data_IF_044843342053
#
_entry.id   IF_044843342053
#
_cell.length_a   1.000
_cell.length_b   1.000
_cell.length_c   1.000
_cell.angle_alpha   90.00
_cell.angle_beta   90.00
_cell.angle_gamma   90.00
#
_symmetry.space_group_name_H-M   'P 1'
#
loop_
_entity.id
_entity.type
_entity.pdbx_description
1 polymer ?
#
# COMPACT_ATOMS: atom_id res chain seq x y z
N UNK A 1 -35.45 27.10 25.31
CA UNK A 1 -34.72 25.56 25.41
C UNK A 1 -35.18 24.82 24.23
N UNK A 2 -34.22 25.15 23.40
CA UNK A 2 -34.04 24.42 22.34
C UNK A 2 -33.98 22.60 22.27
N UNK A 3 -35.43 22.27 21.05
CA UNK A 3 -35.53 20.98 21.22
C UNK A 3 -33.61 19.91 21.16
N UNK A 4 -34.08 18.69 21.99
CA UNK A 4 -32.64 17.91 22.25
C UNK A 4 -33.13 17.15 20.18
N UNK A 5 -32.46 16.92 19.62
CA UNK A 5 -31.88 15.62 18.63
C UNK A 5 -32.22 14.56 19.42
N UNK A 6 -33.50 13.90 18.38
CA UNK A 6 -33.85 12.77 18.63
C UNK A 6 -32.55 11.53 18.73
N UNK A 7 -32.44 10.91 19.76
CA UNK A 7 -31.02 9.89 19.82
C UNK A 7 -31.85 8.64 18.64
N UNK A 8 -30.44 8.49 17.80
CA UNK A 8 -30.76 7.43 16.63
C UNK A 8 -30.22 6.26 17.37
N UNK A 9 -30.65 4.93 18.12
CA UNK A 9 -29.99 3.34 18.44
C UNK A 9 -28.97 3.12 17.31
N UNK A 10 -27.92 2.75 18.29
CA UNK A 10 -26.84 2.13 17.24
C UNK A 10 -27.47 0.77 16.95
N UNK A 11 -27.49 0.13 15.42
CA UNK A 11 -28.19 -1.33 15.53
C UNK A 11 -27.26 -2.23 16.16
N UNK A 12 -28.48 -3.40 16.89
CA UNK A 12 -27.28 -4.11 18.15
C UNK A 12 -26.56 -4.82 17.03
N UNK A 13 -25.36 -5.27 17.52
CA UNK A 13 -24.96 -6.74 17.26
C UNK A 13 -24.13 -7.01 15.92
N UNK A 14 -23.71 -6.11 15.08
CA UNK A 14 -23.08 -5.87 14.16
C UNK A 14 -22.30 -4.52 14.16
N UNK A 15 -20.80 -4.93 14.18
CA UNK A 15 -19.73 -4.27 14.02
C UNK A 15 -19.70 -3.38 12.86
N UNK A 16 -18.94 -2.23 12.48
CA UNK A 16 -18.95 -1.54 11.46
C UNK A 16 -18.75 -2.25 10.06
N UNK A 17 -20.03 -2.27 9.15
CA UNK A 17 -19.72 -3.06 7.89
C UNK A 17 -18.99 -2.61 6.81
N UNK A 18 -17.71 -3.08 6.49
CA UNK A 18 -17.35 -2.20 5.78
C UNK A 18 -18.03 -1.30 4.24
N UNK A 19 -17.64 -0.76 4.31
CA UNK A 19 -18.15 1.02 3.17
C UNK A 19 -18.00 0.86 2.07
N UNK A 20 -16.75 -0.20 1.73
CA UNK A 20 -17.04 -0.47 0.34
C UNK A 20 -16.54 -2.41 0.33
N UNK A 21 -17.35 -3.01 0.06
CA UNK A 21 -17.04 -4.47 0.22
C UNK A 21 -15.93 -4.95 -1.02
N UNK A 22 -16.36 -4.47 -2.15
CA UNK A 22 -15.81 -4.78 -3.31
C UNK A 22 -14.02 -3.58 -3.72
N UNK A 23 -13.98 -3.31 -2.58
CA UNK A 23 -12.47 -2.78 -2.76
C UNK A 23 -11.42 -3.91 -2.62
N UNK A 24 -10.64 -3.27 -3.77
CA UNK A 24 -9.50 -4.55 -4.15
C UNK A 24 -8.18 -3.78 -4.08
N UNK A 25 -7.51 -3.13 -3.32
CA UNK A 25 -6.26 -2.40 -3.69
C UNK A 25 -5.16 -3.16 -4.25
N UNK A 26 -4.95 -4.48 -4.66
CA UNK A 26 -4.38 -5.10 -5.69
C UNK A 26 -4.72 -4.74 -6.82
N UNK A 27 -6.24 -4.65 -7.53
CA UNK A 27 -6.60 -4.33 -8.62
C UNK A 27 -6.60 -2.83 -8.87
N UNK A 28 -6.93 -1.97 -8.27
CA UNK A 28 -6.92 -0.80 -7.86
C UNK A 28 -5.13 -0.49 -8.29
N UNK A 29 -4.37 -0.82 -7.42
CA UNK A 29 -2.90 -0.62 -7.75
C UNK A 29 -2.62 -1.10 -9.73
N UNK A 30 -2.90 -2.06 -10.43
CA UNK A 30 -2.28 -2.09 -11.34
C UNK A 30 -3.31 -1.52 -12.45
N UNK A 31 -4.84 -1.08 -12.29
CA UNK A 31 -5.43 -0.31 -12.87
C UNK A 31 -4.86 0.96 -13.12
N UNK A 32 -4.23 1.53 -12.09
CA UNK A 32 -3.21 2.49 -12.44
C UNK A 32 -2.24 2.53 -12.80
N UNK A 33 -1.18 1.46 -12.88
CA UNK A 33 0.15 1.24 -13.53
C UNK A 33 0.31 0.79 -14.56
N UNK A 34 -0.94 0.16 -14.62
CA UNK A 34 -0.69 -0.05 -16.94
C UNK A 34 -0.80 0.75 -17.41
N UNK A 35 -2.00 1.89 -16.84
CA UNK A 35 -2.11 2.77 -18.27
C UNK A 35 -0.57 4.36 -18.00
N UNK A 36 -0.05 4.02 -17.14
CA UNK A 36 1.02 4.52 -16.29
C UNK A 36 2.01 4.23 -17.46
N UNK A 37 2.44 3.02 -17.18
CA UNK A 37 3.76 1.99 -18.23
C UNK A 37 3.54 2.35 -19.68
N UNK A 38 2.33 2.01 -19.90
CA UNK A 38 1.42 2.80 -21.52
C UNK A 38 2.45 3.95 -21.71
N UNK A 39 1.86 4.96 -21.08
CA UNK A 39 2.67 6.09 -21.30
C UNK A 39 3.94 6.63 -21.34
N UNK A 40 4.26 6.23 -20.29
CA UNK A 40 5.73 6.17 -20.14
C UNK A 40 6.37 5.66 -21.32
N UNK A 41 6.39 4.12 -21.82
CA UNK A 41 7.22 3.54 -23.05
C UNK A 41 6.07 4.32 -24.19
N UNK A 42 5.37 5.29 -24.86
CA UNK A 42 5.58 6.04 -25.24
C UNK A 42 6.46 7.53 -25.17
N UNK A 43 7.15 7.18 -24.64
CA UNK A 43 8.24 8.45 -24.24
C UNK A 43 7.47 9.85 -23.27
N UNK A 44 6.11 10.25 -22.89
CA UNK A 44 5.59 10.82 -22.04
C UNK A 44 6.50 11.34 -20.90
N UNK A 45 6.66 12.24 -20.44
CA UNK A 45 7.29 13.09 -19.64
C UNK A 45 6.45 12.55 -18.34
N UNK A 46 7.00 12.03 -16.62
CA UNK A 46 6.47 12.54 -15.61
C UNK A 46 5.24 13.15 -15.31
N UNK A 47 5.55 14.60 -15.71
CA UNK A 47 4.60 15.71 -15.76
C UNK A 47 3.15 15.54 -16.46
N UNK A 48 3.08 14.96 -17.50
CA UNK A 48 2.25 14.82 -18.83
C UNK A 48 1.61 13.86 -18.85
N UNK A 49 2.42 12.28 -17.66
CA UNK A 49 1.23 11.32 -17.36
C UNK A 49 0.75 11.63 -16.07
N UNK A 50 1.09 12.92 -15.32
CA UNK A 50 0.03 13.05 -14.28
C UNK A 50 -0.84 13.66 -14.56
N UNK A 51 -1.12 14.62 -15.62
CA UNK A 51 -1.72 15.61 -16.04
C UNK A 51 -2.93 14.73 -16.64
N UNK A 52 -2.39 13.62 -17.60
CA UNK A 52 -3.36 12.66 -18.63
C UNK A 52 -4.21 12.00 -17.39
N UNK A 53 -3.56 11.28 -16.32
CA UNK A 53 -4.06 10.28 -14.90
C UNK A 53 -4.21 11.27 -13.92
N UNK A 54 -4.17 12.31 -13.79
CA UNK A 54 -5.40 13.04 -12.98
C UNK A 54 -4.24 12.92 -11.58
N UNK A 55 -2.92 11.91 -11.70
CA UNK A 55 -2.21 12.36 -10.64
C UNK A 55 -1.49 12.84 -10.47
N UNK A 56 -0.38 12.78 -8.96
CA UNK A 56 0.66 13.81 -8.90
C UNK A 56 1.81 12.80 -9.14
N UNK A 57 2.95 13.44 -9.80
CA UNK A 57 4.18 13.34 -10.50
C UNK A 57 4.92 12.33 -9.82
N UNK A 58 5.22 12.40 -8.63
CA UNK A 58 5.49 11.67 -7.64
C UNK A 58 4.93 10.05 -7.55
N UNK A 59 3.52 10.42 -7.62
CA UNK A 59 3.22 8.76 -7.43
C UNK A 59 2.99 8.34 -8.72
N UNK A 60 3.23 9.03 -9.95
CA UNK A 60 3.59 8.64 -11.02
C UNK A 60 4.86 7.64 -11.26
N UNK A 61 5.98 8.58 -10.88
CA UNK A 61 7.25 8.13 -10.67
C UNK A 61 7.23 6.12 -9.58
N UNK A 62 6.52 6.63 -8.73
CA UNK A 62 6.52 5.12 -7.75
C UNK A 62 5.73 4.43 -8.34
N UNK A 63 4.61 4.17 -9.32
CA UNK A 63 4.08 3.37 -9.71
C UNK A 63 4.84 2.99 -11.03
N UNK A 64 5.49 3.41 -11.71
CA UNK A 64 6.55 3.12 -12.67
C UNK A 64 7.70 2.01 -11.97
N UNK A 65 7.98 3.05 -10.81
CA UNK A 65 9.45 2.08 -10.22
C UNK A 65 9.09 0.93 -9.49
N UNK A 66 7.38 0.65 -9.23
CA UNK A 66 7.05 -0.63 -8.63
C UNK A 66 6.66 -1.84 -9.97
N UNK A 67 6.82 -1.25 -10.88
CA UNK A 67 6.50 -1.79 -12.51
C UNK A 67 7.86 -2.25 -13.07
N UNK A 68 8.92 -1.65 -12.27
CA UNK A 68 10.14 -2.27 -12.32
C UNK A 68 10.54 -1.52 -13.96
N UNK A 69 9.99 -0.69 -14.63
CA UNK A 69 10.55 -0.06 -15.94
C UNK A 69 10.90 1.51 -15.97
N UNK A 70 11.27 2.22 -14.78
CA UNK A 70 11.44 3.31 -14.65
C UNK A 70 12.59 3.68 -14.12
N UNK A 71 13.55 4.13 -15.25
CA UNK A 71 15.18 4.24 -15.20
C UNK A 71 15.74 5.48 -15.06
N UNK A 72 16.34 5.62 -14.19
CA UNK A 72 16.99 7.08 -13.56
C UNK A 72 18.20 6.92 -12.72
N UNK A 73 19.29 7.47 -12.45
CA UNK A 73 20.61 7.02 -11.87
C UNK A 73 20.44 7.26 -10.35
N UNK A 74 19.32 8.19 -10.19
CA UNK A 74 19.20 8.39 -8.84
C UNK A 74 17.97 7.44 -8.53
N UNK A 75 17.34 6.95 -8.96
CA UNK A 75 16.51 5.94 -8.36
C UNK A 75 17.24 4.51 -8.40
N UNK A 76 18.55 4.29 -9.03
CA UNK A 76 18.72 3.04 -9.22
C UNK A 76 20.37 3.10 -7.51
N UNK A 77 20.73 4.48 -7.27
CA UNK A 77 21.65 4.72 -6.12
C UNK A 77 20.93 5.03 -5.19
N UNK A 78 19.61 5.03 -5.25
CA UNK A 78 19.03 5.16 -3.85
C UNK A 78 18.12 3.90 -3.67
N UNK A 79 18.06 2.60 -4.68
CA UNK A 79 17.60 1.59 -4.31
C UNK A 79 18.70 0.13 -3.85
N UNK A 80 19.89 0.82 -4.38
CA UNK A 80 21.06 0.04 -4.09
C UNK A 80 21.55 0.06 -2.76
N UNK A 81 21.92 1.65 -2.17
CA UNK A 81 22.23 2.10 -1.06
C UNK A 81 21.30 1.79 0.07
N UNK A 82 19.76 1.83 -0.38
CA UNK A 82 18.67 1.64 0.73
C UNK A 82 18.66 -0.02 0.76
N UNK A 83 19.20 -1.07 -0.49
CA UNK A 83 19.06 -2.07 -0.05
C UNK A 83 20.07 -3.13 0.72
N UNK A 84 21.36 -2.22 1.02
CA UNK A 84 22.39 -2.34 1.32
C UNK A 84 22.21 -1.98 2.75
N UNK A 85 21.72 -1.04 3.19
CA UNK A 85 21.04 -0.76 4.72
C UNK A 85 20.29 -1.46 5.01
N UNK A 86 19.05 -1.67 4.58
CA UNK A 86 17.77 -3.13 4.41
C UNK A 86 18.70 -4.61 5.25
N UNK A 87 19.81 -4.82 4.97
CA UNK A 87 20.30 -6.17 5.31
C UNK A 87 20.64 -6.44 6.40
N UNK A 88 20.78 -4.95 7.41
CA UNK A 88 21.05 -4.26 8.80
C UNK A 88 20.26 -4.04 9.57
N UNK A 89 19.00 -3.18 9.15
CA UNK A 89 18.88 -2.51 9.51
C UNK A 89 17.17 -2.23 9.37
N UNK A 90 16.27 -1.97 10.39
CA UNK A 90 15.01 -1.99 9.96
C UNK A 90 15.10 -0.65 9.01
N UNK A 91 13.07 -0.97 8.05
CA UNK A 91 13.49 -0.32 7.21
C UNK A 91 13.12 1.37 7.38
N UNK A 92 13.12 1.30 9.11
CA UNK A 92 12.68 3.04 8.87
C UNK A 92 13.64 3.22 9.09
N UNK A 93 15.22 3.09 10.07
CA UNK A 93 16.22 3.43 10.21
C UNK A 93 17.04 2.94 8.52
N UNK A 94 17.13 2.65 7.86
CA UNK A 94 17.70 2.25 6.69
C UNK A 94 17.20 3.69 5.80
N UNK A 95 15.83 3.80 5.90
CA UNK A 95 15.48 5.13 4.89
C UNK A 95 16.10 6.39 5.21
N UNK A 96 16.21 6.39 6.61
CA UNK A 96 17.17 7.41 7.20
C UNK A 96 18.45 7.36 7.03
N UNK A 97 19.31 6.43 6.89
CA UNK A 97 20.71 6.07 6.92
C UNK A 97 20.92 6.46 5.25
N UNK A 98 19.91 5.95 4.39
CA UNK A 98 19.92 6.20 3.29
C UNK A 98 19.99 7.84 2.57
N UNK A 99 18.82 8.36 3.11
CA UNK A 99 18.63 9.97 3.10
C UNK A 99 20.15 10.43 3.57
N UNK A 100 20.18 10.68 4.40
CA UNK A 100 21.66 10.96 5.07
C UNK A 100 23.16 10.85 4.10
N UNK A 101 23.16 9.47 3.92
CA UNK A 101 24.25 9.02 2.96
C UNK A 101 24.35 9.70 1.87
N UNK A 102 23.26 10.14 0.77
CA UNK A 102 22.65 10.48 -0.62
C UNK A 102 22.56 12.56 -0.28
N UNK A 103 22.09 12.70 0.69
CA UNK A 103 22.18 14.07 1.42
C UNK A 103 20.57 14.49 0.78
N UNK A 104 19.94 13.32 0.68
CA UNK A 104 17.85 13.37 0.28
C UNK A 104 17.49 13.69 1.87
N UNK A 105 16.64 14.31 1.20
CA UNK A 105 15.36 14.42 2.25
C UNK A 105 14.20 13.01 2.38
N UNK A 106 14.42 12.47 3.52
CA UNK A 106 13.56 11.39 3.93
C UNK A 106 12.14 11.19 2.88
N UNK A 107 11.13 12.22 2.44
CA UNK A 107 10.32 12.21 1.17
C UNK A 107 10.59 11.71 0.24
N UNK A 108 12.26 12.42 0.09
CA UNK A 108 12.56 12.19 -1.46
C UNK A 108 12.94 10.78 -1.56
N UNK A 109 13.94 9.92 -0.85
CA UNK A 109 14.14 8.67 -0.43
C UNK A 109 12.72 7.74 -1.07
N UNK A 110 11.66 8.25 -0.19
CA UNK A 110 10.88 7.49 -0.01
C UNK A 110 9.74 7.16 -1.38
N UNK A 111 9.78 8.32 -1.95
CA UNK A 111 9.81 8.67 -3.28
C UNK A 111 9.97 7.67 -4.40
N UNK A 112 11.87 7.38 -4.46
CA UNK A 112 12.19 6.45 -5.12
C UNK A 112 11.96 5.42 -4.58
N UNK A 113 11.24 4.31 -3.69
CA UNK A 113 11.25 2.97 -3.20
C UNK A 113 9.89 2.50 -3.88
N UNK A 114 9.75 1.19 -4.52
CA UNK A 114 8.84 0.73 -4.99
C UNK A 114 7.80 0.43 -3.27
N UNK A 115 6.53 0.13 -3.80
CA UNK A 115 5.49 -0.06 -3.04
C UNK A 115 5.58 -0.91 -2.81
N UNK A 116 6.06 -1.55 -1.72
CA UNK A 116 6.33 -2.96 -0.59
C UNK A 116 5.23 -2.86 0.67
N UNK A 117 4.84 -2.46 0.88
CA UNK A 117 3.60 -2.27 1.83
C UNK A 117 2.71 -1.29 1.90
N UNK A 118 1.76 -1.28 2.51
CA UNK A 118 0.48 -0.20 2.99
C UNK A 118 -0.76 -0.29 2.03
N UNK A 119 -1.80 1.05 1.45
CA UNK A 119 -2.66 0.47 1.28
C UNK A 119 -2.71 -0.72 -0.22
N UNK A 120 -1.87 -0.38 -0.81
CA UNK A 120 -1.85 -1.41 -2.15
C UNK A 120 -1.51 -2.92 -1.66
N UNK A 121 -0.38 -2.84 -0.88
CA UNK A 121 -0.15 -4.28 -0.03
C UNK A 121 -0.26 -4.31 1.20
N UNK A 122 -1.64 -4.74 1.21
CA UNK A 122 -2.59 -5.06 2.86
C UNK A 122 -1.75 -6.15 2.87
N UNK A 123 -0.34 -6.48 3.34
CA UNK A 123 0.50 -7.26 3.94
C UNK A 123 0.14 -7.69 5.07
N UNK A 124 -0.03 -8.91 5.82
CA UNK A 124 -0.52 -9.01 7.04
C UNK A 124 0.83 -8.66 7.98
N UNK A 125 0.66 -8.07 9.02
CA UNK A 125 2.00 -8.00 9.70
C UNK A 125 3.18 -8.86 9.84
N UNK A 126 4.37 -8.40 10.15
CA UNK A 126 5.21 -10.14 10.34
C UNK A 126 4.66 -10.77 11.28
N UNK A 127 4.65 -11.64 11.42
CA UNK A 127 3.75 -12.89 13.02
C UNK A 127 4.82 -12.05 14.49
N UNK A 128 5.86 -12.00 13.76
CA UNK A 128 6.64 -11.75 15.17
C UNK A 128 6.01 -10.00 15.82
N UNK A 129 5.28 -9.69 15.17
CA UNK A 129 4.91 -7.90 15.61
C UNK A 129 3.40 -8.31 15.94
N UNK A 130 2.46 -9.39 15.54
CA UNK A 130 1.65 -9.62 16.07
C UNK A 130 1.13 -9.84 17.27
N UNK A 131 0.33 -9.18 18.10
CA UNK A 131 -0.07 -9.00 19.74
C UNK A 131 -1.09 -10.88 19.42
N UNK A 132 -0.97 -11.29 20.81
CA UNK A 132 -1.83 -12.84 20.61
C UNK A 132 -2.95 -12.82 20.14
N UNK A 133 -3.69 -11.63 21.37
CA UNK A 133 -4.61 -11.53 20.84
C UNK A 133 -5.64 -10.86 19.23
N UNK A 134 -4.55 -10.81 18.68
CA UNK A 134 -4.69 -10.22 17.37
C UNK A 134 -4.45 -12.30 16.26
N UNK A 135 -3.41 -12.31 16.83
CA UNK A 135 -3.33 -13.79 15.73
C UNK A 135 -4.02 -14.62 16.02
N UNK A 136 -4.45 -15.06 17.97
CA UNK A 136 -5.85 -15.29 17.76
C UNK A 136 -7.13 -15.17 17.13
N UNK A 137 -7.43 -13.99 17.24
CA UNK A 137 -8.62 -13.52 16.27
C UNK A 137 -8.44 -13.80 14.52
N UNK A 138 -7.17 -13.50 14.04
CA UNK A 138 -6.77 -13.79 12.82
C UNK A 138 -6.84 -15.35 12.86
N UNK A 139 -6.66 -16.79 13.55
CA UNK A 139 -6.85 -18.10 13.28
C UNK A 139 -7.97 -18.35 13.25
N UNK A 140 -9.30 -17.61 14.21
CA UNK A 140 -10.58 -18.20 14.39
C UNK A 140 -11.03 -17.66 13.17
N UNK A 141 -11.01 -16.20 12.74
CA UNK A 141 -11.23 -15.74 11.03
C UNK A 141 -11.63 -16.61 10.00
N UNK A 142 -10.26 -17.73 10.08
CA UNK A 142 -9.32 -18.20 9.00
C UNK A 142 -10.53 -19.61 8.95
N UNK A 143 -10.39 -19.68 10.82
CA UNK A 143 -11.23 -21.38 10.24
C UNK A 143 -12.74 -20.97 10.30
N UNK A 144 -13.55 -20.00 10.84
CA UNK A 144 -15.01 -19.36 10.24
C UNK A 144 -14.75 -19.38 8.55
N UNK A 145 -13.89 -19.13 7.95
CA UNK A 145 -13.93 -18.70 6.31
C UNK A 145 -13.73 -20.12 6.08
N UNK A 146 -13.30 -21.46 6.35
CA UNK A 146 -12.94 -22.79 6.04
C UNK A 146 -14.14 -23.23 5.90
N UNK A 147 -15.04 -23.10 7.02
CA UNK A 147 -15.95 -23.46 7.79
C UNK A 147 -17.52 -22.85 6.75
N UNK A 148 -17.69 -22.27 6.72
CA UNK A 148 -18.12 -21.55 5.81
C UNK A 148 -18.48 -21.84 4.22
N UNK A 149 -17.08 -22.12 3.57
CA UNK A 149 -16.97 -22.33 2.13
C UNK A 149 -17.23 -23.80 1.94
N UNK A 150 -16.76 -24.26 2.98
CA UNK A 150 -17.08 -25.94 2.90
C UNK A 150 -18.72 -26.40 2.96
N UNK A 151 -19.52 -25.39 3.74
CA UNK A 151 -21.15 -25.46 3.38
C UNK A 151 -21.72 -25.07 2.26
N UNK A 152 -21.28 -23.98 1.59
CA UNK A 152 -21.56 -23.45 0.36
C UNK A 152 -21.32 -24.56 -1.20
N UNK A 153 -20.04 -25.08 -1.01
CA UNK A 153 -20.18 -26.21 -2.33
C UNK A 153 -21.01 -27.68 -1.80
N UNK A 154 -21.61 -27.82 -0.86
CA UNK A 154 -22.20 -28.53 -0.05
C UNK A 154 -24.07 -28.54 -1.19
N UNK A 155 -23.91 -27.21 -1.27
CA UNK A 155 -25.51 -26.71 -1.90
C UNK A 155 -25.71 -26.62 -3.61
#
# INVERSE_FOLDING_TARGET
MGEKRAYKPRRPGGGRRKSKPEYDAGKILKELMDPAVVLYDAGMSLQAIADELGLNPIKVRKLLITAGVYASDVAEKVQETFDDFRKTQDHKAAVLSTANALGLSRSSVTSYLPYKKGVYFPGTAPTDKISVGAERQRRYRAMKRWRNALTLEKK
#
